data_IF_756897286353
#
_entry.id   IF_756897286353
#
_cell.length_a   1.000
_cell.length_b   1.000
_cell.length_c   1.000
_cell.angle_alpha   90.00
_cell.angle_beta   90.00
_cell.angle_gamma   90.00
#
_symmetry.space_group_name_H-M   'P 1'
#
loop_
_entity.id
_entity.type
_entity.pdbx_description
1 polymer ?
#
# COMPACT_ATOMS: atom_id res chain seq x y z
N UNK A 1 23.51 -54.98 17.95
CA UNK A 1 23.95 -53.37 17.14
C UNK A 1 22.86 -53.40 16.48
N UNK A 2 22.01 -52.25 17.14
CA UNK A 2 21.05 -51.83 16.73
C UNK A 2 21.28 -50.40 16.13
N UNK A 3 21.26 -50.25 14.68
CA UNK A 3 21.24 -49.28 13.86
C UNK A 3 20.11 -48.16 14.39
N UNK A 4 20.15 -47.34 14.77
CA UNK A 4 18.64 -45.74 14.65
C UNK A 4 19.10 -45.00 13.71
N UNK A 5 18.53 -45.58 12.69
CA UNK A 5 18.44 -44.36 11.92
C UNK A 5 17.53 -42.86 11.66
N UNK A 6 18.45 -41.91 12.16
CA UNK A 6 17.56 -40.52 12.51
C UNK A 6 17.68 -39.68 11.49
N UNK A 7 16.02 -39.76 10.79
CA UNK A 7 15.74 -39.20 9.94
C UNK A 7 15.08 -37.94 10.00
N UNK A 8 15.75 -37.22 9.83
CA UNK A 8 15.38 -35.61 9.54
C UNK A 8 14.16 -35.84 9.15
N UNK A 9 12.89 -34.74 9.73
CA UNK A 9 11.78 -35.10 8.86
C UNK A 9 11.81 -32.97 8.99
N UNK A 10 12.42 -32.78 7.69
CA UNK A 10 12.42 -31.38 6.85
C UNK A 10 11.04 -30.95 7.40
N UNK A 11 10.75 -29.98 8.28
CA UNK A 11 9.39 -29.45 8.09
C UNK A 11 9.34 -28.21 6.84
N UNK A 12 8.20 -29.26 5.89
CA UNK A 12 8.14 -28.29 4.95
C UNK A 12 6.66 -27.10 5.61
N UNK A 13 7.65 -25.98 5.34
CA UNK A 13 6.87 -24.60 5.86
C UNK A 13 5.65 -24.46 4.47
N UNK A 14 4.22 -24.89 4.53
CA UNK A 14 3.16 -24.74 4.14
C UNK A 14 3.22 -23.14 3.82
N UNK A 15 3.24 -23.06 2.78
CA UNK A 15 2.88 -21.12 2.21
C UNK A 15 1.39 -21.13 2.79
N UNK A 16 1.17 -21.35 4.14
CA UNK A 16 -0.45 -20.58 4.72
C UNK A 16 -0.80 -19.03 4.27
N UNK A 17 -1.60 -19.10 3.52
CA UNK A 17 -2.60 -18.41 4.20
C UNK A 17 -2.29 -17.47 5.00
N UNK A 18 -2.50 -15.85 5.04
CA UNK A 18 -1.64 -15.73 6.65
C UNK A 18 -3.29 -15.77 6.92
N UNK A 19 -3.13 -15.95 8.04
CA UNK A 19 -4.13 -16.56 9.10
C UNK A 19 -4.82 -14.87 9.62
N UNK A 20 -5.60 -14.58 8.98
CA UNK A 20 -6.73 -13.47 8.43
C UNK A 20 -6.12 -12.18 8.85
N UNK A 21 -4.71 -12.07 8.45
CA UNK A 21 -3.37 -10.69 8.62
C UNK A 21 -2.91 -10.48 7.49
N UNK A 22 -2.55 -9.02 8.10
CA UNK A 22 -1.24 -8.36 7.02
C UNK A 22 -0.07 -9.17 7.20
N UNK A 23 0.39 -9.14 5.51
CA UNK A 23 1.05 -10.54 5.42
C UNK A 23 2.72 -10.00 6.05
N UNK A 24 3.34 -8.50 5.87
CA UNK A 24 4.00 -7.74 6.52
C UNK A 24 4.40 -7.95 7.71
N UNK A 25 5.17 -7.70 8.63
CA UNK A 25 5.38 -8.80 9.82
C UNK A 25 6.23 -7.41 10.90
N UNK A 26 6.82 -7.84 11.83
CA UNK A 26 7.90 -6.57 12.50
C UNK A 26 9.25 -7.65 11.88
N UNK A 27 9.97 -6.42 12.08
CA UNK A 27 11.71 -6.51 11.19
C UNK A 27 11.67 -7.00 10.23
N UNK A 28 10.30 -6.86 9.50
CA UNK A 28 10.52 -7.22 7.96
C UNK A 28 11.48 -5.77 7.16
N UNK A 29 12.05 -6.91 6.23
CA UNK A 29 12.66 -5.93 5.17
C UNK A 29 12.69 -6.74 3.87
N UNK A 30 11.71 -5.63 3.08
CA UNK A 30 10.97 -5.80 1.74
C UNK A 30 11.26 -5.31 0.54
N UNK A 31 11.60 -5.87 -0.47
CA UNK A 31 12.50 -5.31 -1.63
C UNK A 31 11.48 -5.67 -2.78
N UNK A 32 10.79 -4.15 -3.17
CA UNK A 32 10.09 -4.24 -4.37
C UNK A 32 11.25 -5.03 -5.74
N UNK A 33 10.88 -5.88 -6.07
CA UNK A 33 11.55 -5.77 -7.95
C UNK A 33 10.76 -6.11 -8.89
N UNK A 34 11.15 -5.23 -9.84
CA UNK A 34 10.25 -5.25 -11.14
C UNK A 34 11.08 -4.34 -11.54
N UNK A 35 10.46 -3.69 -13.23
CA UNK A 35 10.45 -2.73 -13.89
C UNK A 35 10.38 -1.68 -13.75
N UNK A 36 9.94 -0.69 -14.87
CA UNK A 36 10.23 0.47 -14.77
C UNK A 36 8.57 1.48 -13.79
N UNK A 37 7.74 0.44 -13.81
CA UNK A 37 6.40 1.33 -12.78
C UNK A 37 7.02 0.56 -11.73
N UNK A 38 7.90 0.21 -11.21
CA UNK A 38 8.14 -0.35 -10.31
C UNK A 38 9.61 0.88 -9.99
N UNK A 39 10.23 1.33 -10.78
CA UNK A 39 11.83 1.98 -10.79
C UNK A 39 10.99 3.81 -10.38
N UNK A 40 9.54 3.71 -10.86
CA UNK A 40 9.01 4.92 -10.23
C UNK A 40 8.82 5.15 -8.98
N UNK A 41 8.36 4.11 -8.30
CA UNK A 41 8.85 4.33 -6.94
C UNK A 41 6.85 4.55 -5.97
N UNK A 42 6.42 5.07 -6.75
CA UNK A 42 5.22 5.21 -6.20
C UNK A 42 4.26 4.78 -5.85
N UNK A 43 4.07 3.80 -6.28
CA UNK A 43 3.19 2.28 -5.49
C UNK A 43 3.60 1.88 -4.33
N UNK A 44 5.00 1.78 -4.47
CA UNK A 44 5.77 1.23 -2.98
C UNK A 44 5.87 2.15 -1.89
N UNK A 45 5.95 3.93 -2.17
CA UNK A 45 5.89 4.37 -1.06
C UNK A 45 4.42 4.75 -0.60
N UNK A 46 3.37 4.25 -1.36
CA UNK A 46 2.52 4.31 -0.35
C UNK A 46 1.74 3.10 0.16
N UNK A 47 2.66 1.63 -0.30
CA UNK A 47 2.35 0.65 0.79
C UNK A 47 3.07 0.79 1.77
N UNK A 48 4.48 1.44 1.97
CA UNK A 48 5.30 1.89 2.67
C UNK A 48 4.54 2.87 3.56
N UNK A 49 4.01 3.90 3.46
CA UNK A 49 3.68 4.68 4.11
C UNK A 49 1.96 3.90 4.52
N UNK A 50 0.99 3.57 4.29
CA UNK A 50 0.08 2.56 4.66
C UNK A 50 1.00 1.79 6.14
N UNK A 51 1.91 0.81 6.06
CA UNK A 51 2.55 0.02 6.57
C UNK A 51 2.94 0.82 7.81
N UNK A 52 3.31 1.58 8.05
CA UNK A 52 4.11 2.58 9.61
C UNK A 52 2.61 3.20 9.91
N UNK A 53 1.54 3.58 9.24
CA UNK A 53 0.43 4.61 10.14
C UNK A 53 -0.38 3.58 10.13
N UNK A 54 -0.79 2.19 10.00
CA UNK A 54 -1.50 1.37 9.74
C UNK A 54 -0.61 0.35 11.53
N UNK A 55 0.37 0.02 11.27
CA UNK A 55 1.17 -1.12 12.48
C UNK A 55 2.30 0.08 13.18
N UNK A 56 2.44 1.07 13.70
CA UNK A 56 3.32 1.63 14.16
C UNK A 56 4.08 1.05 14.87
N UNK A 57 3.65 -0.24 15.67
CA UNK A 57 5.12 -0.78 15.90
C UNK A 57 5.49 -1.75 15.38
N UNK A 58 5.07 -2.03 14.06
CA UNK A 58 5.95 -2.93 13.49
C UNK A 58 7.58 -1.73 13.00
N UNK A 59 8.39 -2.70 12.97
CA UNK A 59 9.77 -1.94 12.18
C UNK A 59 10.09 -2.61 11.05
N UNK A 60 9.30 -2.05 9.25
CA UNK A 60 9.10 -2.75 8.19
C UNK A 60 10.21 -1.83 7.75
N UNK A 61 11.58 -2.09 6.64
CA UNK A 61 12.04 -1.85 6.38
C UNK A 61 11.77 -1.87 4.43
N UNK A 62 11.80 -0.84 3.71
CA UNK A 62 11.20 -1.20 2.73
C UNK A 62 12.80 -0.18 1.37
N UNK A 63 12.76 -1.01 0.59
CA UNK A 63 13.88 -1.03 -0.81
C UNK A 63 12.97 -1.32 -2.12
N UNK A 64 13.40 -0.38 -2.84
CA UNK A 64 12.93 -0.42 -4.29
C UNK A 64 14.21 -0.94 -5.35
N UNK A 65 13.99 -2.06 -5.97
CA UNK A 65 15.03 -2.83 -6.79
C UNK A 65 14.43 -2.65 -8.53
N UNK A 66 13.27 -1.73 -8.78
CA UNK A 66 12.96 -1.30 -9.72
C UNK A 66 13.98 -1.07 -10.88
N UNK A 67 13.79 -1.55 -12.20
CA UNK A 67 15.03 -0.83 -13.08
C UNK A 67 13.93 -0.93 -14.71
N UNK A 68 14.38 0.21 -15.22
CA UNK A 68 13.43 0.42 -16.39
C UNK A 68 13.48 -0.38 -17.47
N UNK A 69 12.69 -1.21 -17.94
CA UNK A 69 13.10 -1.91 -19.21
C UNK A 69 13.07 -3.32 -18.65
N UNK A 70 13.24 -3.72 -17.68
CA UNK A 70 13.38 -5.50 -16.82
C UNK A 70 12.43 -5.82 -16.95
N UNK A 71 12.83 -7.70 -17.45
CA UNK A 71 11.90 -8.49 -17.37
C UNK A 71 12.06 -9.45 -16.50
N UNK A 72 11.51 -11.17 -16.37
CA UNK A 72 11.60 -11.35 -14.89
C UNK A 72 12.87 -11.68 -15.08
N UNK A 73 13.04 -12.55 -16.32
CA UNK A 73 14.53 -13.36 -16.80
C UNK A 73 15.72 -12.29 -15.97
N UNK A 74 15.61 -10.55 -16.57
CA UNK A 74 16.60 -9.47 -16.18
C UNK A 74 16.46 -10.03 -14.73
N UNK A 75 15.23 -9.28 -13.80
CA UNK A 75 15.49 -9.74 -12.33
C UNK A 75 16.36 -10.77 -11.82
N UNK A 76 15.76 -12.05 -12.09
CA UNK A 76 16.22 -13.14 -12.39
C UNK A 76 17.91 -13.21 -12.02
N UNK A 77 18.63 -12.53 -13.51
CA UNK A 77 20.00 -12.19 -13.36
C UNK A 77 20.91 -11.18 -12.37
N UNK A 78 19.84 -10.27 -12.11
CA UNK A 78 20.48 -9.22 -10.99
C UNK A 78 20.09 -9.72 -9.66
N UNK A 79 19.08 -10.62 -9.64
CA UNK A 79 18.70 -11.26 -7.69
C UNK A 79 19.61 -11.53 -6.96
N UNK A 80 20.53 -11.43 -7.07
CA UNK A 80 21.78 -12.00 -5.67
C UNK A 80 22.43 -10.42 -5.58
N UNK A 81 23.01 -9.82 -6.53
CA UNK A 81 23.31 -8.14 -6.43
C UNK A 81 22.39 -7.40 -5.72
N UNK A 82 20.92 -6.98 -6.90
CA UNK A 82 20.41 -6.04 -6.59
C UNK A 82 19.07 -6.20 -5.11
N UNK A 83 19.25 -7.57 -5.06
CA UNK A 83 18.21 -7.92 -4.11
C UNK A 83 18.86 -8.84 -3.01
N UNK A 84 18.96 -9.67 -3.11
CA UNK A 84 19.34 -11.06 -2.05
C UNK A 84 20.58 -10.48 -0.82
N UNK A 85 21.60 -9.57 -1.65
CA UNK A 85 22.65 -8.70 -1.03
C UNK A 85 21.83 -7.61 0.22
N UNK A 86 20.63 -7.39 -0.02
CA UNK A 86 19.85 -6.16 1.14
C UNK A 86 19.57 -7.10 2.17
N UNK A 87 19.54 -8.59 2.33
CA UNK A 87 18.93 -9.62 2.99
C UNK A 87 17.76 -9.70 3.14
N UNK A 88 16.74 -9.77 2.05
CA UNK A 88 15.30 -9.40 2.35
C UNK A 88 14.52 -10.73 2.99
N UNK A 89 13.67 -10.22 4.12
CA UNK A 89 12.60 -11.00 4.56
C UNK A 89 12.04 -11.49 3.43
N UNK A 90 11.29 -10.57 2.78
CA UNK A 90 10.30 -10.42 1.97
C UNK A 90 10.71 -9.85 0.50
N UNK A 91 10.48 -10.82 -0.65
CA UNK A 91 10.34 -10.01 -1.77
C UNK A 91 9.10 -9.95 -2.27
N UNK A 92 8.88 -9.08 -3.38
CA UNK A 92 7.25 -8.94 -4.09
C UNK A 92 8.41 -8.46 -5.39
N UNK A 93 7.79 -9.15 -6.54
CA UNK A 93 8.50 -9.29 -7.58
C UNK A 93 6.96 -9.02 -8.48
N UNK A 94 7.40 -7.91 -9.67
CA UNK A 94 6.14 -7.99 -10.89
C UNK A 94 7.07 -7.77 -11.78
N UNK A 95 6.49 -7.99 -13.03
CA UNK A 95 6.88 -8.88 -14.18
C UNK A 95 6.02 -8.61 -15.18
N UNK A 96 5.96 -9.01 -16.28
CA UNK A 96 4.97 -9.26 -17.56
C UNK A 96 5.07 -8.39 -18.59
N UNK A 97 5.06 -7.61 -18.95
CA UNK A 97 4.57 -6.30 -19.72
C UNK A 97 5.78 -6.43 -20.64
N UNK A 98 7.13 -5.63 -20.05
CA UNK A 98 8.37 -6.24 -20.99
C UNK A 98 8.74 -7.58 -21.63
N UNK A 99 8.60 -8.59 -20.71
CA UNK A 99 8.96 -9.89 -21.06
C UNK A 99 7.91 -10.50 -22.62
N UNK A 100 6.73 -9.97 -22.98
CA UNK A 100 5.91 -9.93 -24.21
C UNK A 100 6.35 -8.41 -24.95
N UNK A 101 7.27 -7.50 -24.78
CA UNK A 101 7.75 -6.24 -25.19
C UNK A 101 6.33 -5.44 -25.75
N UNK A 102 5.70 -5.01 -24.61
CA UNK A 102 4.58 -4.49 -24.62
C UNK A 102 3.16 -4.83 -25.99
N UNK A 103 2.78 -6.49 -25.84
CA UNK A 103 2.26 -6.90 -26.68
C UNK A 103 2.75 -7.34 -28.13
N UNK A 104 3.96 -6.73 -28.30
CA UNK A 104 4.96 -7.14 -29.61
C UNK A 104 5.55 -8.31 -29.91
N UNK A 105 5.78 -9.11 -28.52
CA UNK A 105 6.34 -10.66 -28.31
C UNK A 105 5.31 -11.20 -27.42
N UNK A 106 4.13 -11.07 -27.44
CA UNK A 106 2.81 -12.26 -27.02
C UNK A 106 3.11 -13.23 -27.59
N UNK A 107 4.04 -14.47 -27.39
CA UNK A 107 4.24 -15.56 -28.10
C UNK A 107 4.70 -16.86 -27.08
N UNK A 108 4.71 -18.15 -27.44
CA UNK A 108 4.91 -19.06 -26.14
C UNK A 108 6.55 -19.39 -25.73
N UNK A 109 7.32 -18.31 -26.67
CA UNK A 109 8.82 -18.17 -26.40
C UNK A 109 8.98 -17.31 -25.36
N UNK A 110 8.64 -15.84 -25.30
CA UNK A 110 8.55 -14.96 -24.50
C UNK A 110 7.76 -15.72 -23.18
N UNK A 111 6.87 -16.25 -22.68
CA UNK A 111 5.92 -16.78 -21.83
C UNK A 111 6.55 -18.07 -21.33
N UNK A 112 7.30 -19.07 -21.84
CA UNK A 112 8.66 -19.45 -21.50
C UNK A 112 9.51 -19.18 -20.68
N UNK A 113 10.12 -17.97 -21.48
CA UNK A 113 11.46 -17.29 -20.60
C UNK A 113 10.88 -16.24 -19.53
N UNK A 114 9.82 -16.03 -19.66
CA UNK A 114 8.69 -14.97 -18.12
C UNK A 114 8.95 -16.09 -16.88
N UNK A 115 8.41 -17.40 -17.26
CA UNK A 115 8.15 -18.49 -16.39
C UNK A 115 9.24 -18.90 -15.84
N UNK A 116 10.21 -18.97 -16.72
CA UNK A 116 11.62 -19.72 -16.23
C UNK A 116 12.37 -18.34 -15.18
N UNK A 117 12.11 -17.36 -15.48
CA UNK A 117 12.20 -15.66 -14.50
C UNK A 117 11.78 -16.39 -13.11
N UNK A 118 10.37 -16.44 -13.92
CA UNK A 118 9.59 -16.42 -12.30
C UNK A 118 9.98 -17.97 -11.36
N UNK A 119 9.94 -18.54 -12.02
CA UNK A 119 10.74 -19.91 -11.19
C UNK A 119 11.95 -20.05 -10.32
N UNK A 120 13.23 -19.17 -10.88
CA UNK A 120 14.66 -18.63 -10.78
C UNK A 120 14.25 -17.91 -9.68
N UNK A 121 13.57 -16.95 -9.47
CA UNK A 121 13.12 -15.80 -8.16
C UNK A 121 12.72 -16.69 -7.13
N UNK A 122 11.38 -17.68 -7.29
CA UNK A 122 10.63 -18.08 -6.67
C UNK A 122 12.22 -18.92 -5.69
N UNK A 123 12.48 -19.67 -6.59
CA UNK A 123 13.54 -21.34 -5.83
C UNK A 123 14.87 -20.16 -4.99
N UNK A 124 15.30 -19.49 -5.61
CA UNK A 124 16.27 -18.62 -5.04
C UNK A 124 15.94 -17.72 -3.89
N UNK A 125 14.89 -17.51 -3.87
CA UNK A 125 14.49 -16.92 -2.84
C UNK A 125 13.91 -17.63 -1.34
N UNK A 126 13.39 -18.63 -1.65
CA UNK A 126 12.92 -20.11 -0.80
C UNK A 126 14.32 -20.05 -0.06
N UNK A 127 14.91 -20.80 -1.07
CA UNK A 127 16.47 -21.56 -0.32
C UNK A 127 17.10 -20.89 0.36
N UNK A 128 16.92 -19.15 0.04
CA UNK A 128 17.07 -18.23 1.38
C UNK A 128 16.30 -18.10 2.61
N UNK A 129 15.51 -18.77 2.66
CA UNK A 129 14.22 -18.73 3.84
C UNK A 129 13.75 -17.15 3.63
N UNK A 130 13.78 -16.89 2.11
CA UNK A 130 13.03 -14.94 1.57
C UNK A 130 11.60 -15.48 1.44
N UNK A 131 10.81 -14.71 1.85
CA UNK A 131 9.70 -14.86 1.41
C UNK A 131 9.35 -14.16 0.55
N UNK A 132 8.78 -14.84 -0.61
CA UNK A 132 8.58 -14.21 -2.05
C UNK A 132 6.72 -14.03 -2.64
N UNK A 133 6.23 -13.19 -3.05
CA UNK A 133 5.27 -13.08 -4.03
C UNK A 133 5.79 -12.17 -5.07
N UNK A 134 5.06 -13.17 -6.25
CA UNK A 134 4.96 -13.07 -7.29
C UNK A 134 3.59 -12.14 -7.88
N UNK A 135 3.35 -10.83 -8.45
CA UNK A 135 2.23 -10.35 -8.24
C UNK A 135 2.08 -10.66 -10.76
N UNK A 136 1.14 -10.01 -10.89
CA UNK A 136 0.70 -10.13 -11.84
C UNK A 136 1.09 -8.75 -12.76
N UNK A 137 1.23 -8.40 -13.62
CA UNK A 137 1.68 -6.85 -14.07
C UNK A 137 0.56 -6.14 -13.82
N UNK A 138 1.00 -4.74 -13.83
CA UNK A 138 0.04 -3.94 -14.18
C UNK A 138 -0.40 -4.26 -15.54
N UNK A 139 -2.23 -4.13 -15.51
CA UNK A 139 -2.66 -3.97 -17.20
C UNK A 139 -2.08 -2.63 -17.89
N UNK A 140 -2.34 -3.09 -19.37
CA UNK A 140 -2.21 -1.91 -20.34
C UNK A 140 -3.24 -1.75 -20.37
N UNK A 141 -3.05 -0.20 -21.04
CA UNK A 141 -4.69 0.52 -21.36
C UNK A 141 -4.90 -0.45 -22.76
N UNK A 142 -6.48 -0.55 -22.59
CA UNK A 142 -7.26 -1.19 -23.61
C UNK A 142 -8.69 -1.66 -22.84
N UNK A 143 -9.55 -2.49 -23.76
CA UNK A 143 -10.46 -2.96 -23.42
C UNK A 143 -10.52 -3.72 -21.84
N UNK A 144 -10.79 -3.52 -20.61
CA UNK A 144 -11.22 -3.98 -19.33
C UNK A 144 -12.23 -5.70 -19.60
N UNK A 145 -12.42 -5.47 -20.70
CA UNK A 145 -13.24 -6.74 -20.44
C UNK A 145 -12.74 -8.09 -21.31
N UNK A 146 -11.97 -7.21 -22.51
CA UNK A 146 -11.50 -8.40 -23.62
C UNK A 146 -10.27 -8.32 -23.44
N UNK A 147 -9.38 -7.55 -22.19
CA UNK A 147 -8.23 -7.89 -22.43
C UNK A 147 -8.00 -8.84 -20.83
N UNK A 148 -8.96 -9.03 -19.96
CA UNK A 148 -9.13 -10.23 -18.70
C UNK A 148 -8.84 -11.52 -19.64
N UNK A 149 -8.86 -11.80 -21.00
CA UNK A 149 -8.87 -13.03 -21.96
C UNK A 149 -7.67 -13.28 -22.68
N UNK A 150 -6.54 -11.96 -22.08
CA UNK A 150 -5.83 -11.85 -23.43
C UNK A 150 -4.02 -12.47 -22.50
N UNK A 151 -3.45 -12.59 -23.49
CA UNK A 151 -1.96 -13.16 -23.24
C UNK A 151 -1.58 -12.90 -22.43
N UNK A 152 -1.26 -11.57 -21.63
CA UNK A 152 -0.49 -11.43 -20.88
C UNK A 152 -0.91 -11.41 -18.88
N UNK A 153 -2.28 -11.60 -19.59
CA UNK A 153 -3.43 -12.12 -18.44
C UNK A 153 -3.33 -13.69 -17.78
N UNK A 154 -3.16 -14.90 -19.32
CA UNK A 154 -3.11 -16.29 -19.06
C UNK A 154 -1.64 -16.49 -18.83
N UNK A 155 -0.68 -15.88 -19.09
CA UNK A 155 0.49 -15.31 -18.79
C UNK A 155 1.11 -15.62 -17.38
N UNK A 156 0.28 -14.34 -16.95
CA UNK A 156 0.86 -13.61 -15.51
C UNK A 156 -0.41 -14.80 -14.33
N UNK A 157 -1.02 -15.34 -14.73
CA UNK A 157 -2.18 -16.49 -14.26
C UNK A 157 -0.98 -17.97 -13.87
N UNK A 158 -0.60 -18.20 -14.85
CA UNK A 158 0.87 -19.34 -15.09
C UNK A 158 1.99 -18.74 -14.36
N UNK A 159 2.04 -17.91 -14.15
CA UNK A 159 3.18 -17.27 -13.32
C UNK A 159 2.70 -17.17 -11.60
N UNK A 160 1.90 -16.74 -11.66
CA UNK A 160 1.41 -16.64 -10.15
C UNK A 160 1.37 -18.39 -9.49
N UNK A 161 0.83 -18.87 -10.49
CA UNK A 161 0.37 -20.35 -10.17
C UNK A 161 1.73 -21.09 -10.10
N UNK A 162 2.76 -21.09 -10.89
CA UNK A 162 3.91 -21.71 -10.47
C UNK A 162 4.77 -21.11 -9.28
N UNK A 163 4.37 -19.33 -8.68
CA UNK A 163 4.97 -19.39 -7.26
C UNK A 163 4.72 -20.20 -6.52
N UNK A 164 3.05 -20.34 -6.53
CA UNK A 164 2.25 -20.77 -5.61
C UNK A 164 2.81 -22.70 -5.32
N UNK A 165 3.02 -23.04 -6.82
CA UNK A 165 3.41 -24.75 -6.57
C UNK A 165 4.54 -25.15 -5.92
N UNK A 166 5.62 -23.74 -5.99
CA UNK A 166 7.16 -23.72 -5.66
C UNK A 166 6.91 -23.50 -3.87
N UNK A 167 6.13 -23.23 -3.33
CA UNK A 167 5.72 -22.64 -2.58
C UNK A 167 6.04 -20.99 -2.04
N UNK A 168 5.98 -19.84 -2.97
CA UNK A 168 5.84 -18.73 -3.15
C UNK A 168 4.49 -18.58 -2.83
N UNK A 169 4.32 -17.05 -2.90
CA UNK A 169 3.03 -16.45 -2.49
C UNK A 169 2.35 -16.19 -4.71
N UNK A 170 1.21 -15.61 -4.23
CA UNK A 170 1.50 -14.53 -5.50
C UNK A 170 0.18 -13.05 -5.13
N UNK A 171 0.17 -12.04 -5.73
CA UNK A 171 -0.67 -11.25 -5.78
C UNK A 171 -1.46 -10.60 -6.69
N UNK A 172 -2.57 -10.53 -7.74
CA UNK A 172 -3.56 -10.55 -8.38
C UNK A 172 -3.59 -9.24 -8.79
N UNK A 173 -2.72 -8.39 -9.22
CA UNK A 173 -2.89 -7.18 -9.13
C UNK A 173 -4.16 -6.15 -10.31
N UNK A 174 -3.77 -6.99 -11.67
CA UNK A 174 -4.80 -6.95 -12.88
C UNK A 174 -5.70 -7.02 -12.42
N UNK A 175 -6.12 -8.15 -11.26
CA UNK A 175 -7.68 -8.31 -11.58
C UNK A 175 -8.15 -7.02 -10.70
N UNK A 176 -7.78 -6.84 -9.42
CA UNK A 176 -7.79 -5.37 -8.70
C UNK A 176 -7.89 -4.00 -9.69
N UNK A 177 -7.15 -4.09 -10.81
CA UNK A 177 -6.98 -2.62 -11.02
C UNK A 177 -7.92 -2.58 -12.17
N UNK A 178 -8.21 -4.00 -13.05
CA UNK A 178 -8.83 -4.05 -14.52
C UNK A 178 -10.25 -4.00 -13.36
N UNK A 179 -10.88 -4.40 -12.39
CA UNK A 179 -12.38 -3.81 -12.00
C UNK A 179 -12.57 -2.41 -11.55
N UNK A 180 -11.06 -1.62 -11.20
CA UNK A 180 -11.31 -0.03 -11.25
C UNK A 180 -11.55 0.12 -12.52
N UNK A 181 -10.59 -0.40 -13.68
CA UNK A 181 -10.99 0.18 -14.92
C UNK A 181 -12.48 -0.09 -15.37
N UNK A 182 -12.87 -0.80 -14.97
CA UNK A 182 -14.57 -1.50 -15.67
C UNK A 182 -15.46 -0.51 -14.84
N UNK A 183 -15.07 -0.04 -13.75
CA UNK A 183 -16.42 0.76 -13.16
C UNK A 183 -15.67 2.52 -13.86
N UNK A 184 -14.77 2.93 -14.34
CA UNK A 184 -14.83 4.11 -14.98
C UNK A 184 -15.00 3.98 -16.31
N UNK A 185 -15.13 2.50 -17.10
CA UNK A 185 -15.41 2.58 -18.10
C UNK A 185 -17.31 2.57 -17.94
N UNK A 186 -18.20 2.29 -17.16
CA UNK A 186 -19.14 2.32 -16.92
C UNK A 186 -19.99 3.49 -16.74
N UNK A 187 -19.00 4.00 -15.84
CA UNK A 187 -19.15 5.66 -15.53
C UNK A 187 -19.10 6.18 -16.37
N UNK A 188 -18.05 6.44 -17.15
CA UNK A 188 -17.41 7.47 -18.04
C UNK A 188 -17.48 7.09 -19.78
N UNK A 189 -17.42 6.27 -19.75
CA UNK A 189 -17.57 5.47 -21.06
C UNK A 189 -15.94 4.83 -21.54
N UNK A 190 -15.89 4.83 -22.55
CA UNK A 190 -14.57 3.82 -23.43
C UNK A 190 -13.42 5.14 -23.39
N UNK A 191 -13.51 5.71 -23.86
CA UNK A 191 -12.24 7.51 -24.48
C UNK A 191 -12.07 7.51 -22.75
N UNK A 192 -12.78 7.89 -21.79
CA UNK A 192 -11.57 7.90 -21.15
C UNK A 192 -11.45 6.92 -19.90
N UNK A 193 -11.94 5.87 -19.99
CA UNK A 193 -11.57 4.50 -19.30
C UNK A 193 -10.09 3.76 -20.18
N UNK A 194 -10.24 3.84 -20.95
CA UNK A 194 -8.40 3.14 -22.26
C UNK A 194 -7.75 4.29 -20.91
N UNK A 195 -7.57 5.47 -20.60
CA UNK A 195 -6.18 6.00 -20.21
C UNK A 195 -6.41 6.46 -18.29
N UNK A 196 -7.98 6.06 -17.94
CA UNK A 196 -7.60 6.49 -16.94
C UNK A 196 -6.75 6.49 -15.90
N UNK A 197 -6.15 4.82 -16.07
CA UNK A 197 -4.57 4.57 -14.79
C UNK A 197 -3.26 4.57 -15.61
N UNK A 198 -3.67 5.31 -16.84
CA UNK A 198 -1.89 5.62 -17.69
C UNK A 198 -1.86 6.89 -18.55
N UNK A 199 -0.43 6.75 -18.28
CA UNK A 199 -0.20 8.31 -19.59
C UNK A 199 -0.02 7.30 -21.07
N UNK A 200 0.26 8.47 -21.71
CA UNK A 200 0.11 8.51 -22.87
C UNK A 200 0.44 7.14 -23.97
N UNK A 201 0.91 6.57 -23.47
CA UNK A 201 1.94 5.19 -23.55
C UNK A 201 0.78 3.88 -23.45
N UNK A 202 -0.01 3.95 -22.82
CA UNK A 202 -0.68 2.98 -22.57
C UNK A 202 -0.21 2.07 -21.70
N UNK A 203 0.71 2.22 -21.17
CA UNK A 203 1.50 1.39 -20.33
C UNK A 203 2.31 1.73 -19.04
N UNK A 204 2.80 2.76 -18.96
CA UNK A 204 3.24 3.62 -17.45
C UNK A 204 1.85 4.02 -16.79
N UNK A 205 1.63 3.63 -15.39
CA UNK A 205 0.89 3.93 -14.73
C UNK A 205 0.59 5.57 -14.46
N UNK A 206 -0.60 6.56 -14.48
CA UNK A 206 -0.50 7.65 -14.01
C UNK A 206 -0.45 8.02 -12.32
N UNK A 207 -1.05 8.66 -11.79
CA UNK A 207 -0.55 9.33 -10.23
C UNK A 207 -2.21 8.16 -9.72
N UNK A 208 -3.24 8.47 -10.27
CA UNK A 208 -4.53 7.46 -10.17
C UNK A 208 -3.97 6.20 -10.13
N UNK A 209 -3.12 5.27 -11.21
CA UNK A 209 -2.64 4.24 -11.71
C UNK A 209 -1.58 3.86 -10.56
N UNK A 210 -1.30 4.38 -10.20
CA UNK A 210 -0.01 4.25 -9.07
C UNK A 210 -1.15 3.88 -8.30
N UNK A 211 -1.62 4.30 -7.66
CA UNK A 211 -2.58 4.49 -6.35
C UNK A 211 -3.66 3.00 -6.24
N UNK A 212 -4.31 3.05 -7.76
CA UNK A 212 -4.93 1.95 -7.87
C UNK A 212 -3.92 0.52 -7.72
N UNK A 213 -2.55 0.31 -7.93
CA UNK A 213 -1.32 -0.80 -7.57
C UNK A 213 -1.20 -0.72 -6.43
N UNK A 214 -0.81 0.81 -5.49
CA UNK A 214 -0.95 0.57 -4.09
C UNK A 214 -1.80 -0.26 -3.42
N UNK A 215 -3.44 0.18 -3.92
CA UNK A 215 -4.27 -0.17 -3.12
C UNK A 215 -4.64 -2.04 -3.41
N UNK A 216 -4.54 -2.53 -4.96
CA UNK A 216 -4.28 -3.81 -5.26
C UNK A 216 -3.40 -4.63 -4.71
N UNK A 217 -1.94 -4.01 -4.42
CA UNK A 217 -1.18 -4.58 -3.47
C UNK A 217 -1.41 -4.86 -2.11
N UNK A 218 -1.91 -3.58 -1.80
CA UNK A 218 -2.27 -3.55 -0.25
C UNK A 218 -3.49 -4.98 0.25
N UNK A 219 -4.21 -4.67 -0.37
CA UNK A 219 -5.16 -6.17 -0.62
C UNK A 219 -4.79 -7.47 -1.12
N UNK A 220 -3.64 -7.53 -1.98
CA UNK A 220 -3.33 -8.70 -1.91
C UNK A 220 -2.21 -9.20 -0.82
N UNK A 221 -1.80 -8.27 -0.06
CA UNK A 221 -1.02 -8.45 1.43
C UNK A 221 -2.36 -8.73 2.36
N UNK A 222 -3.11 -8.55 2.52
CA UNK A 222 -3.83 -8.71 3.43
C UNK A 222 -4.47 -7.51 4.25
N UNK A 223 -3.85 -6.24 3.52
CA UNK A 223 -4.14 -5.20 4.49
C UNK A 223 -5.48 -4.61 4.92
N UNK A 224 -6.24 -5.25 6.14
CA UNK A 224 -7.43 -4.28 6.82
C UNK A 224 -8.02 -3.21 6.32
N UNK A 225 -9.11 -2.98 6.08
CA UNK A 225 -10.44 -2.26 5.66
C UNK A 225 -10.02 -0.91 7.01
N UNK A 226 -10.36 -1.57 8.30
CA UNK A 226 -10.21 -1.05 9.43
C UNK A 226 -9.30 -0.42 10.15
N UNK A 227 -8.94 0.80 10.24
CA UNK A 227 -8.23 1.64 11.00
C UNK A 227 -8.63 1.34 12.48
N UNK A 228 -9.82 1.92 13.04
CA UNK A 228 -10.68 1.53 14.33
C UNK A 228 -12.34 2.20 14.41
N UNK A 229 -12.80 1.89 15.20
CA UNK A 229 -14.00 2.71 15.32
C UNK A 229 -14.36 3.04 16.98
N UNK A 230 -15.42 4.27 16.65
CA UNK A 230 -16.09 4.58 18.41
C UNK A 230 -17.37 4.70 18.04
N UNK A 231 -18.12 4.17 18.49
CA UNK A 231 -19.59 4.38 19.10
C UNK A 231 -19.93 5.28 20.29
N UNK A 232 -20.55 6.33 20.14
CA UNK A 232 -21.11 7.22 21.37
C UNK A 232 -22.61 7.16 21.18
N UNK A 233 -23.35 7.52 22.72
CA UNK A 233 -24.57 7.56 22.88
C UNK A 233 -24.92 9.25 23.64
N UNK A 234 -25.99 9.61 22.72
CA UNK A 234 -25.65 11.17 23.23
C UNK A 234 -26.81 11.26 24.66
N UNK A 235 -27.67 10.29 24.73
CA UNK A 235 -28.59 10.28 25.84
C UNK A 235 -28.65 8.46 25.99
N UNK A 236 -27.96 8.04 27.62
CA UNK A 236 -27.54 8.59 28.46
C UNK A 236 -26.17 8.77 27.78
N UNK A 237 -25.56 9.83 28.12
CA UNK A 237 -23.93 10.03 27.78
C UNK A 237 -23.24 8.69 27.92
N UNK A 238 -22.39 8.49 27.09
CA UNK A 238 -21.39 7.01 27.57
C UNK A 238 -20.56 6.88 26.10
N UNK A 239 -19.78 5.99 26.31
CA UNK A 239 -18.88 5.12 25.27
C UNK A 239 -19.98 4.10 25.06
N UNK A 240 -20.50 3.90 24.06
CA UNK A 240 -21.15 2.34 23.59
C UNK A 240 -20.24 1.44 23.26
N UNK A 241 -18.86 1.75 23.02
CA UNK A 241 -18.16 0.93 21.93
C UNK A 241 -17.02 1.56 21.36
N UNK A 242 -16.01 1.16 21.56
CA UNK A 242 -14.26 1.32 20.96
C UNK A 242 -13.53 0.19 20.45
N UNK A 243 -13.60 0.59 18.86
CA UNK A 243 -12.31 -1.01 18.43
C UNK A 243 -11.06 0.13 18.02
N UNK A 244 -10.16 -0.89 18.26
CA UNK A 244 -8.81 -0.06 18.07
C UNK A 244 -8.41 0.72 18.15
N UNK A 245 -9.40 1.64 18.87
CA UNK A 245 -8.61 2.71 19.57
C UNK A 245 -8.93 3.20 21.40
N UNK A 246 -8.78 4.14 21.64
CA UNK A 246 -9.90 4.18 23.94
C UNK A 246 -10.18 5.91 23.09
N UNK A 247 -11.63 5.67 23.83
CA UNK A 247 -12.16 6.88 24.14
C UNK A 247 -12.30 7.22 25.49
N UNK A 248 -11.98 8.83 25.72
CA UNK A 248 -11.99 9.48 27.45
C UNK A 248 -11.96 10.47 27.07
N UNK A 249 -12.43 10.93 27.76
CA UNK A 249 -12.72 12.57 28.53
C UNK A 249 -14.37 12.81 27.58
N UNK A 250 -15.00 11.93 27.86
CA UNK A 250 -16.34 12.36 27.15
C UNK A 250 -17.45 13.43 28.28
N UNK A 251 -17.64 14.24 27.51
CA UNK A 251 -18.45 15.40 28.53
C UNK A 251 -19.29 16.08 27.18
N UNK A 252 -20.74 16.56 27.89
CA UNK A 252 -21.35 17.26 27.39
C UNK A 252 -21.76 19.02 27.66
N UNK A 253 -22.33 19.87 27.28
CA UNK A 253 -22.13 21.27 27.64
C UNK A 253 -23.31 22.10 26.34
N UNK A 254 -24.21 21.51 26.88
CA UNK A 254 -25.65 22.29 26.11
C UNK A 254 -25.17 21.25 24.78
N UNK A 255 -25.29 21.97 23.39
CA UNK A 255 -25.56 21.13 22.54
C UNK A 255 -23.95 20.71 22.04
N UNK A 256 -22.97 20.92 22.56
CA UNK A 256 -21.75 20.41 22.00
C UNK A 256 -21.23 19.21 22.48
N UNK A 257 -20.77 18.33 21.89
CA UNK A 257 -19.93 17.19 23.01
C UNK A 257 -18.26 17.15 22.73
N UNK A 258 -17.96 16.50 23.56
CA UNK A 258 -16.08 16.88 23.19
C UNK A 258 -15.92 15.27 24.05
N UNK A 259 -14.70 14.81 23.25
CA UNK A 259 -14.11 13.57 23.89
C UNK A 259 -12.34 13.41 23.10
N UNK A 260 -11.58 12.50 23.79
CA UNK A 260 -9.97 12.29 23.55
C UNK A 260 -10.67 11.07 22.72
N UNK A 261 -9.55 10.87 21.66
CA UNK A 261 -9.80 9.21 21.02
C UNK A 261 -8.08 9.24 20.57
N UNK A 262 -7.75 8.31 21.00
CA UNK A 262 -6.66 7.65 20.53
C UNK A 262 -6.69 6.18 19.79
N UNK A 263 -6.33 6.08 18.44
CA UNK A 263 -6.07 5.10 17.79
C UNK A 263 -4.80 4.04 18.23
N UNK A 264 -5.09 2.97 17.13
CA UNK A 264 -3.79 1.95 17.06
C UNK A 264 -2.99 2.16 16.23
N UNK A 265 -3.77 2.61 15.61
CA UNK A 265 -3.28 3.05 14.07
C UNK A 265 -3.73 3.80 13.37
N UNK A 266 -3.20 4.49 12.33
CA UNK A 266 -3.64 6.13 11.51
C UNK A 266 -4.06 5.38 9.84
N UNK A 267 -5.18 6.15 9.67
CA UNK A 267 -5.68 6.03 8.43
C UNK A 267 -4.46 6.91 7.22
N UNK A 268 -3.80 6.28 6.10
CA UNK A 268 -3.29 6.56 4.73
C UNK A 268 -3.52 7.71 4.20
N UNK A 269 -3.20 8.89 3.81
CA UNK A 269 -3.63 10.06 3.17
C UNK A 269 -3.11 9.84 1.91
N UNK A 270 -3.10 10.57 1.15
CA UNK A 270 -2.57 10.77 -0.65
C UNK A 270 -3.07 12.06 -1.01
N UNK A 271 -3.80 12.67 -0.13
CA UNK A 271 -3.72 14.25 -0.35
C UNK A 271 -4.65 14.31 -1.78
N UNK A 272 -4.40 15.41 -2.61
CA UNK A 272 -5.36 15.90 -3.32
C UNK A 272 -5.62 14.60 -4.69
N UNK A 273 -4.29 13.95 -5.12
CA UNK A 273 -4.67 12.46 -5.68
C UNK A 273 -5.14 11.41 -5.32
N UNK A 274 -5.31 11.14 -3.38
CA UNK A 274 -5.81 10.17 -3.04
C UNK A 274 -7.20 10.84 -3.27
N UNK A 275 -7.72 11.92 -3.43
CA UNK A 275 -9.50 12.52 -3.13
C UNK A 275 -9.85 12.26 -4.39
N UNK A 276 -9.27 12.43 -5.82
CA UNK A 276 -9.38 12.46 -6.86
C UNK A 276 -9.48 10.55 -7.21
N UNK A 277 -8.81 10.15 -7.36
CA UNK A 277 -8.28 8.54 -7.03
C UNK A 277 -9.69 8.03 -6.52
N UNK A 278 -9.73 8.46 -5.16
CA UNK A 278 -11.20 7.63 -4.55
C UNK A 278 -12.81 8.00 -5.01
N UNK A 279 -12.88 8.79 -6.05
CA UNK A 279 -13.76 8.51 -7.02
C UNK A 279 -14.11 7.15 -7.63
N UNK A 280 -12.89 6.20 -7.58
CA UNK A 280 -13.48 5.13 -8.62
C UNK A 280 -11.94 4.23 -7.57
N UNK A 281 -11.12 4.25 -7.05
CA UNK A 281 -10.06 3.29 -5.94
C UNK A 281 -10.88 3.18 -4.84
N UNK A 282 -11.46 2.14 -4.12
CA UNK A 282 -12.39 2.07 -2.97
C UNK A 282 -11.45 2.18 -1.60
N UNK A 283 -10.35 3.70 -1.86
CA UNK A 283 -9.28 3.85 -0.31
C UNK A 283 -10.68 4.17 0.60
N UNK A 284 -11.84 4.69 1.11
CA UNK A 284 -12.28 4.75 2.03
C UNK A 284 -12.65 3.30 2.65
N UNK A 285 -13.47 2.82 1.95
CA UNK A 285 -14.04 1.71 2.39
C UNK A 285 -13.03 0.47 2.65
N UNK A 286 -11.89 0.33 1.34
CA UNK A 286 -11.30 -0.82 1.48
C UNK A 286 -10.00 -0.83 2.43
N UNK A 287 -9.52 0.84 2.72
CA UNK A 287 -8.20 1.12 3.59
C UNK A 287 -8.40 1.96 4.87
N UNK A 288 -9.67 2.89 4.78
CA UNK A 288 -9.52 3.85 6.06
C UNK A 288 -10.65 3.70 6.33
N UNK A 289 -11.00 2.80 6.73
CA UNK A 289 -12.07 3.16 8.01
C UNK A 289 -12.33 3.21 9.07
N UNK A 290 -12.20 4.89 9.51
CA UNK A 290 -12.41 5.24 10.41
C UNK A 290 -13.41 5.67 10.78
N UNK A 291 -14.53 5.05 11.75
CA UNK A 291 -15.86 5.04 11.76
C UNK A 291 -15.99 6.07 13.34
N UNK A 292 -16.77 6.83 12.68
CA UNK A 292 -17.44 7.26 14.00
C UNK A 292 -19.42 7.12 14.14
N UNK A 293 -19.45 7.03 15.09
CA UNK A 293 -21.16 6.30 15.56
C UNK A 293 -21.45 7.70 16.79
N UNK A 294 -22.73 8.30 16.19
CA UNK A 294 -22.96 8.71 17.69
C UNK A 294 -24.77 9.13 17.57
N UNK A 295 -25.19 7.82 18.40
CA UNK A 295 -26.36 7.95 18.43
C UNK A 295 -27.18 8.44 19.91
N UNK A 296 -28.32 9.44 19.06
CA UNK A 296 -29.55 10.44 19.63
C UNK A 296 -29.26 11.67 19.54
N UNK A 297 -28.31 11.76 18.72
CA UNK A 297 -28.28 13.53 18.70
C UNK A 297 -29.47 13.91 18.07
N UNK A 298 -30.01 15.22 18.29
CA UNK A 298 -30.78 15.72 18.09
C UNK A 298 -30.63 16.12 16.13
N UNK A 299 -31.99 16.01 15.50
CA UNK A 299 -32.06 16.53 14.60
C UNK A 299 -31.22 17.80 14.12
N UNK A 300 -30.84 17.82 12.95
CA UNK A 300 -29.60 18.46 12.20
C UNK A 300 -28.63 18.46 11.67
N UNK A 301 -27.34 19.43 11.17
CA UNK A 301 -26.62 18.65 10.92
C UNK A 301 -25.80 19.52 11.61
N UNK A 302 -24.66 18.70 11.91
CA UNK A 302 -23.19 18.65 13.19
C UNK A 302 -22.36 18.31 12.71
N UNK A 303 -21.36 19.25 12.96
CA UNK A 303 -19.58 19.86 12.27
C UNK A 303 -19.08 19.20 13.54
N UNK A 304 -18.18 18.45 12.99
CA UNK A 304 -16.39 17.34 13.66
C UNK A 304 -15.68 17.75 13.37
N UNK A 305 -15.50 18.69 14.69
CA UNK A 305 -13.64 19.00 14.65
C UNK A 305 -12.45 18.39 15.19
N UNK A 306 -11.72 18.06 15.04
CA UNK A 306 -10.38 17.15 15.84
C UNK A 306 -8.76 17.72 16.04
N UNK A 307 -9.32 18.76 17.18
CA UNK A 307 -7.43 19.49 17.76
C UNK A 307 -7.97 21.17 16.95
N UNK A 308 -9.54 21.16 16.90
CA UNK A 308 -9.32 22.48 16.37
C UNK A 308 -9.62 22.28 14.60
N UNK A 309 -9.15 21.12 14.02
CA UNK A 309 -9.76 22.06 12.80
C UNK A 309 -10.97 20.94 12.05
N UNK A 310 -11.46 21.14 10.96
CA UNK A 310 -12.76 21.30 10.61
C UNK A 310 -12.25 19.51 9.44
N UNK A 311 -13.15 18.58 10.09
CA UNK A 311 -13.14 17.45 9.14
C UNK A 311 -14.48 17.10 8.44
N UNK A 312 -15.44 17.65 8.71
CA UNK A 312 -16.48 17.64 8.21
C UNK A 312 -18.15 17.93 8.44
N UNK A 313 -19.27 17.63 7.77
CA UNK A 313 -20.31 18.00 8.57
C UNK A 313 -21.50 17.00 8.27
N UNK A 314 -22.02 16.18 8.85
CA UNK A 314 -22.91 15.84 8.53
C UNK A 314 -24.40 15.49 9.56
N UNK A 315 -25.43 14.96 8.73
CA UNK A 315 -26.49 15.31 9.63
C UNK A 315 -26.56 14.20 10.88
N UNK A 316 -27.74 14.36 11.68
CA UNK A 316 -28.04 12.97 12.88
C UNK A 316 -28.34 12.16 12.39
N UNK A 317 -28.77 11.72 11.41
CA UNK A 317 -29.50 10.03 10.43
C UNK A 317 -27.77 9.61 10.15
N UNK A 318 -26.92 10.33 9.16
CA UNK A 318 -25.39 9.33 8.69
C UNK A 318 -24.55 9.66 10.23
N UNK A 319 -24.64 10.26 11.51
CA UNK A 319 -24.20 10.10 12.50
C UNK A 319 -24.14 8.63 12.77
N UNK A 320 -26.11 8.63 13.15
CA UNK A 320 -26.48 6.93 13.91
C UNK A 320 -26.04 6.09 12.95
N UNK A 321 -25.62 5.91 11.56
CA UNK A 321 -25.18 5.15 10.45
C UNK A 321 -24.04 4.68 10.78
N UNK A 322 -23.32 5.83 10.87
CA UNK A 322 -21.76 5.59 11.47
C UNK A 322 -20.79 6.74 10.10
N UNK A 323 -20.33 7.76 10.07
CA UNK A 323 -19.09 8.28 9.48
C UNK A 323 -17.52 7.96 9.11
N UNK A 324 -17.48 8.09 7.87
CA UNK A 324 -16.28 7.81 8.31
C UNK A 324 -15.02 8.93 7.65
N UNK A 325 -14.40 9.27 8.88
CA UNK A 325 -13.74 9.93 8.81
C UNK A 325 -12.16 9.98 8.50
N UNK A 326 -12.04 8.67 7.88
CA UNK A 326 -10.66 8.45 7.39
C UNK A 326 -10.04 9.36 6.04
N UNK A 327 -10.87 9.59 5.25
CA UNK A 327 -10.31 10.68 4.05
C UNK A 327 -11.73 11.77 4.43
N UNK A 328 -11.96 11.96 5.31
CA UNK A 328 -13.11 13.40 5.33
C UNK A 328 -12.09 14.55 5.43
N UNK A 329 -12.59 15.63 4.16
CA UNK A 329 -12.05 17.33 4.32
C UNK A 329 -13.32 17.83 3.94
N UNK A 330 -13.38 19.12 4.56
CA UNK A 330 -13.61 20.22 4.01
C UNK A 330 -13.26 20.83 2.78
N UNK A 331 -12.04 20.75 2.79
CA UNK A 331 -10.78 21.00 1.55
C UNK A 331 -10.09 20.61 0.83
N UNK A 332 -10.13 19.54 -0.11
CA UNK A 332 -9.22 18.61 -0.26
C UNK A 332 -7.97 19.32 -0.93
N UNK A 333 -7.89 20.71 -0.94
CA UNK A 333 -6.42 21.04 -1.05
C UNK A 333 -5.57 20.78 0.10
N UNK A 334 -6.07 21.01 1.43
CA UNK A 334 -5.29 21.18 2.67
C UNK A 334 -5.55 19.30 3.28
N UNK A 335 -4.84 19.02 4.39
CA UNK A 335 -4.85 17.62 5.02
C UNK A 335 -6.15 18.11 6.02
N UNK A 336 -7.01 17.28 6.02
CA UNK A 336 -8.26 17.27 6.97
C UNK A 336 -8.10 17.07 8.38
N UNK A 337 -8.07 15.78 9.19
CA UNK A 337 -8.03 15.76 10.48
C UNK A 337 -6.68 15.97 10.76
N UNK A 338 -5.73 16.32 12.08
CA UNK A 338 -5.02 16.15 12.48
C UNK A 338 -4.28 15.16 12.24
N UNK A 339 -4.81 13.54 12.17
CA UNK A 339 -3.94 12.36 11.17
C UNK A 339 -3.45 12.60 9.93
N UNK A 340 -4.50 13.43 9.26
CA UNK A 340 -4.15 13.58 7.49
C UNK A 340 -2.66 14.23 8.06
N UNK A 341 -3.00 15.96 8.27
CA UNK A 341 -1.51 16.17 8.51
C UNK A 341 0.03 15.32 8.92
N UNK A 342 -0.50 14.52 10.02
CA UNK A 342 0.95 13.40 10.08
C UNK A 342 0.94 12.53 9.25
N UNK A 343 0.22 12.03 8.62
CA UNK A 343 0.06 11.47 7.75
C UNK A 343 1.20 11.73 6.33
N UNK A 344 0.76 13.11 5.86
CA UNK A 344 1.56 14.09 4.63
C UNK A 344 2.49 14.33 5.56
N UNK A 345 3.24 14.77 6.40
CA UNK A 345 4.84 14.93 7.06
C UNK A 345 5.14 13.36 6.98
N UNK A 346 4.87 12.33 6.93
CA UNK A 346 5.43 11.00 7.45
C UNK A 346 5.65 10.37 5.66
N UNK A 347 5.01 10.98 4.57
CA UNK A 347 4.71 10.67 3.41
C UNK A 347 5.82 11.92 2.63
N UNK A 348 6.16 12.91 3.37
CA UNK A 348 7.12 13.86 2.62
C UNK A 348 8.50 13.31 3.12
N UNK A 349 8.66 12.82 4.96
CA UNK A 349 9.91 11.88 5.15
C UNK A 349 10.29 10.50 3.98
N UNK A 350 9.50 10.13 3.81
CA UNK A 350 9.22 9.19 3.06
C UNK A 350 10.08 9.19 1.59
N UNK A 351 9.42 10.28 0.90
CA UNK A 351 9.91 10.94 -0.24
C UNK A 351 11.48 11.02 0.18
N UNK A 352 11.69 11.97 0.64
CA UNK A 352 12.88 12.46 0.87
C UNK A 352 14.18 11.03 1.56
N UNK A 353 13.67 10.42 1.87
CA UNK A 353 14.41 9.06 1.92
C UNK A 353 14.36 8.44 0.66
N UNK A 354 13.52 8.25 -0.19
CA UNK A 354 13.72 7.52 -1.69
C UNK A 354 14.27 8.31 -2.39
N UNK A 355 14.55 9.96 -2.67
CA UNK A 355 15.18 10.50 -3.31
C UNK A 355 16.80 10.39 -3.02
N UNK A 356 17.29 10.23 -1.79
CA UNK A 356 18.43 9.98 -1.44
C UNK A 356 18.87 8.34 -2.18
N UNK A 357 17.95 7.82 -2.38
CA UNK A 357 18.59 5.99 -2.75
C UNK A 357 18.67 6.69 -4.23
N UNK A 358 17.45 7.03 -5.09
CA UNK A 358 17.65 7.50 -6.46
C UNK A 358 19.29 8.34 -6.62
N UNK A 359 19.54 9.13 -5.95
CA UNK A 359 20.90 9.58 -6.15
C UNK A 359 21.90 8.55 -6.25
N UNK A 360 21.86 8.12 -4.78
CA UNK A 360 22.81 7.03 -5.07
C UNK A 360 23.33 5.71 -5.90
N UNK A 361 22.29 5.47 -6.22
CA UNK A 361 21.90 4.58 -7.80
C UNK A 361 22.51 5.41 -9.20
N UNK A 362 22.05 6.75 -9.43
CA UNK A 362 22.40 7.37 -10.32
C UNK A 362 23.71 7.93 -10.35
N UNK A 363 24.55 7.89 -9.20
CA UNK A 363 26.15 7.86 -9.14
C UNK A 363 26.54 6.64 -9.32
N UNK A 364 26.06 5.51 -8.87
CA UNK A 364 26.85 4.05 -9.44
C UNK A 364 26.53 3.68 -10.85
N UNK A 365 25.72 4.11 -11.64
CA UNK A 365 25.56 4.28 -12.96
C UNK A 365 26.16 5.31 -13.71
N UNK A 366 27.06 6.29 -13.32
CA UNK A 366 27.70 7.28 -13.71
C UNK A 366 29.02 6.80 -13.07
N UNK A 367 30.17 7.74 -13.97
CA UNK A 367 31.47 6.79 -14.06
C UNK A 367 32.02 7.98 -13.02
N UNK A 368 31.51 8.04 -12.30
CA UNK A 368 31.60 8.65 -10.37
C UNK A 368 33.18 7.96 -9.91
N UNK A 369 33.55 8.97 -9.18
CA UNK A 369 35.21 8.29 -8.70
C UNK A 369 34.88 7.51 -7.50
N UNK A 370 35.00 6.38 -7.46
CA UNK A 370 34.51 5.60 -6.31
C UNK A 370 35.20 6.04 -4.72
N UNK A 371 35.66 6.99 -4.43
CA UNK A 371 36.44 7.52 -3.18
C UNK A 371 34.91 8.28 -3.44
N UNK A 372 34.38 9.56 -3.86
CA UNK A 372 33.37 10.23 -3.71
C UNK A 372 31.83 9.12 -3.28
N UNK A 373 31.85 7.77 -3.98
CA UNK A 373 30.79 7.20 -3.78
C UNK A 373 30.69 6.59 -2.40
N UNK A 374 31.76 6.34 -1.96
CA UNK A 374 32.15 5.74 -0.56
C UNK A 374 31.63 6.45 0.32
N UNK A 375 32.02 8.17 0.18
CA UNK A 375 31.93 8.89 1.26
C UNK A 375 30.27 9.21 0.63
N UNK A 376 29.81 9.83 0.16
CA UNK A 376 28.24 9.84 -0.18
C UNK A 376 27.33 8.63 0.61
N UNK A 377 27.71 7.03 0.51
CA UNK A 377 27.58 6.13 1.21
C UNK A 377 27.53 5.98 2.44
N UNK A 378 28.23 6.66 2.69
CA UNK A 378 28.60 6.83 4.73
C UNK A 378 27.87 7.46 4.74
N UNK A 379 27.94 9.10 4.37
CA UNK A 379 26.87 9.83 5.12
C UNK A 379 25.26 9.80 4.53
N UNK A 380 25.00 9.43 3.63
CA UNK A 380 23.42 8.98 3.07
C UNK A 380 23.19 7.84 4.08
N UNK A 381 24.60 6.96 4.48
CA UNK A 381 23.05 5.80 5.62
C UNK A 381 23.08 6.66 6.76
N UNK A 382 23.85 7.64 7.66
CA UNK A 382 23.89 8.40 8.25
C UNK A 382 21.40 8.77 8.60
N UNK A 383 22.04 9.88 7.36
CA UNK A 383 20.88 10.67 7.00
C UNK A 383 19.74 9.21 7.08
N UNK A 384 19.79 8.25 6.45
CA UNK A 384 18.26 7.64 5.90
C UNK A 384 18.23 7.13 7.58
N UNK A 385 19.08 6.54 8.52
CA UNK A 385 18.68 6.05 9.92
C UNK A 385 17.66 7.03 10.42
N UNK A 386 18.30 8.70 10.53
CA UNK A 386 17.63 9.35 10.96
C UNK A 386 16.62 10.08 10.29
N UNK A 387 16.24 9.81 8.97
CA UNK A 387 14.55 9.70 7.86
C UNK A 387 14.20 8.03 8.56
N UNK A 388 14.62 7.03 8.48
CA UNK A 388 13.82 5.98 9.51
C UNK A 388 13.09 6.32 10.98
N UNK A 389 13.69 7.14 11.63
CA UNK A 389 13.45 7.75 12.98
C UNK A 389 12.23 8.61 13.16
N UNK A 390 12.73 9.46 12.38
CA UNK A 390 11.47 10.74 11.96
C UNK A 390 10.27 9.84 11.38
N UNK A 391 10.12 9.00 10.46
CA UNK A 391 9.15 8.14 10.21
C UNK A 391 8.23 7.11 11.23
N UNK A 392 9.06 6.54 12.11
CA UNK A 392 8.56 6.01 13.50
C UNK A 392 7.86 6.98 13.98
N UNK A 393 8.59 8.07 14.40
CA UNK A 393 7.63 8.86 15.17
C UNK A 393 7.10 9.45 14.77
N UNK A 394 6.92 10.37 13.57
CA UNK A 394 5.62 10.60 12.63
C UNK A 394 3.87 9.04 12.50
N UNK A 395 4.78 8.24 12.72
CA UNK A 395 3.44 7.06 12.24
C UNK A 395 2.95 6.70 14.06
N UNK A 396 3.60 7.58 15.52
CA UNK A 396 2.82 7.44 16.55
C UNK A 396 1.47 7.63 16.71
N UNK A 397 0.41 7.19 16.45
CA UNK A 397 -0.85 7.40 17.36
C UNK A 397 -0.70 8.49 18.47
N UNK A 398 -1.56 9.85 18.22
CA UNK A 398 -1.66 10.25 19.57
C UNK A 398 -2.62 10.68 19.98
N UNK A 399 -3.20 10.94 21.23
CA UNK A 399 -4.60 11.23 21.46
C UNK A 399 -5.11 12.56 20.76
N UNK A 400 -6.48 12.55 19.95
CA UNK A 400 -7.21 14.13 19.11
C UNK A 400 -8.10 14.44 20.34
N UNK A 401 -8.34 15.77 20.25
CA UNK A 401 -9.65 15.77 21.29
C UNK A 401 -10.18 16.70 19.96
N UNK A 402 -11.80 16.01 20.06
CA UNK A 402 -12.96 16.40 18.89
C UNK A 402 -13.92 16.53 19.88
N UNK A 403 -14.22 17.64 18.69
CA UNK A 403 -15.79 18.18 19.00
C UNK A 403 -16.57 18.06 18.04
N UNK A 404 -17.90 17.83 18.61
CA UNK A 404 -19.26 18.02 17.47
C UNK A 404 -20.02 18.78 18.57
N UNK A 405 -20.81 19.70 17.47
CA UNK A 405 -21.51 20.83 17.77
C UNK A 405 -22.58 21.01 16.44
N UNK A 406 -23.40 21.45 16.53
CA UNK A 406 -24.38 22.34 15.44
C UNK A 406 -23.14 23.00 14.27
N UNK A 407 -23.41 22.45 12.90
CA UNK A 407 -23.02 23.18 12.11
C UNK A 407 -23.71 24.88 12.21
N UNK A 408 -22.80 25.75 11.74
CA UNK A 408 -23.39 27.02 11.17
C UNK A 408 -24.29 26.62 10.02
N UNK A 409 -25.13 27.90 10.37
CA UNK A 409 -26.01 27.89 8.91
C UNK A 409 -26.14 28.13 7.43
#
# INVERSE_FOLDING_TARGET
VVLMACGAVAAQAAATKPDGGFALRDGDRVVFLGDSITAAQTFGKIVENYTHLRFPGRRVRFYNAGKGGDTAAGGLARLEADVLSRRPSVVIATYGVNDIGWGLRADEEHKRRYLEGVRGIVERCRRRGVRVFICSAAPMAGDPFEAENGFLRHMCDEGMSLSRSLGGGAIDLQQTMREIQKTIWRERGSTEALRALHIEDGVHLNETGQIAMAYAMLKGLGAPAEVSSATLEWEPLRVAGADGCRVGRLRRRGSTLTFTRKDNGLPVTLGLAGHLAGAHVPLADGLNRYMLTVRGLPAGRWEVLADGRAVGVWDARQFAEGVNLGMATPDPWEPGGPWDVQATLLARVTEARSEIELARRAARSFEVPRAVIRDMEARSAALEALLEQYQRTLAQPRAYVFTIRPAAP
#
